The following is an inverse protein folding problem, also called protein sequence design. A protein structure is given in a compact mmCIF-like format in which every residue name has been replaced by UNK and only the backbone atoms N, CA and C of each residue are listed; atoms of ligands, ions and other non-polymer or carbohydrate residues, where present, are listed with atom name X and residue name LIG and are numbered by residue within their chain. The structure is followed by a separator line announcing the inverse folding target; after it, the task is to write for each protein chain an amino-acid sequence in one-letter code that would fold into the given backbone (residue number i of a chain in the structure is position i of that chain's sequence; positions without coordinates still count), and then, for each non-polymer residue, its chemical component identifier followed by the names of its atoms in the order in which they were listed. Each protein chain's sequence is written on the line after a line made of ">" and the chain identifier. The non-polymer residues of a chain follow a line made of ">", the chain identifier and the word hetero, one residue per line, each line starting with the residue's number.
data_IF_232947291675
#
_entry.id   IF_232947291675
#
_cell.length_a   1.000
_cell.length_b   1.000
_cell.length_c   1.000
_cell.angle_alpha   90.00
_cell.angle_beta   90.00
_cell.angle_gamma   90.00
#
_symmetry.space_group_name_H-M   'P 1'
#
loop_
_entity.id
_entity.type
_entity.pdbx_description
1 polymer ?
#
# COMPACT_ATOMS: atom_id res chain seq x y z
N UNK A 1 -1.49 4.11 -9.04
CA UNK A 1 -2.88 4.57 -8.46
C UNK A 1 -3.95 4.29 -8.84
N UNK A 2 -4.47 3.34 -8.28
CA UNK A 2 -6.08 2.44 -8.92
C UNK A 2 -6.20 1.78 -7.32
N UNK A 3 -7.48 1.69 -6.90
CA UNK A 3 -8.54 0.95 -6.08
C UNK A 3 -8.32 -0.45 -5.99
N UNK A 4 -8.67 -1.66 -4.78
CA UNK A 4 -8.13 -3.00 -5.03
C UNK A 4 -9.12 -3.69 -6.41
N UNK A 5 -8.87 -3.87 -7.11
CA UNK A 5 -9.45 -4.36 -8.58
C UNK A 5 -9.56 -5.95 -8.48
N UNK A 6 -10.01 -6.68 -9.06
CA UNK A 6 -9.93 -8.10 -9.85
C UNK A 6 -8.60 -8.39 -10.84
N UNK A 7 -8.40 -7.17 -11.43
CA UNK A 7 -7.10 -6.46 -12.20
C UNK A 7 -5.76 -7.24 -11.35
N UNK A 8 -5.79 -5.92 -10.33
CA UNK A 8 -5.10 -6.22 -9.33
C UNK A 8 -4.81 -7.42 -8.61
N UNK A 9 -5.60 -8.25 -7.82
CA UNK A 9 -5.79 -9.60 -7.55
C UNK A 9 -5.04 -10.19 -8.14
N UNK A 10 -5.57 -10.68 -9.81
CA UNK A 10 -4.73 -11.57 -10.30
C UNK A 10 -3.58 -11.40 -10.95
N UNK A 11 -3.10 -9.66 -10.80
CA UNK A 11 -1.53 -9.47 -11.09
C UNK A 11 -0.65 -10.19 -9.98
N UNK A 12 -0.91 -10.18 -8.34
CA UNK A 12 -0.39 -10.40 -7.25
C UNK A 12 -0.22 -11.95 -7.58
N UNK A 13 -1.24 -12.67 -7.77
CA UNK A 13 -1.75 -14.23 -7.68
C UNK A 13 -0.94 -14.97 -8.30
N UNK A 14 -1.28 -14.57 -9.92
CA UNK A 14 -0.75 -15.32 -11.06
C UNK A 14 0.66 -14.69 -11.42
N UNK A 15 0.79 -13.36 -11.67
CA UNK A 15 2.21 -12.84 -12.06
C UNK A 15 3.25 -13.52 -10.73
N UNK A 16 3.01 -13.39 -9.52
CA UNK A 16 3.96 -13.75 -8.14
C UNK A 16 5.27 -12.81 -8.11
N UNK A 17 5.02 -11.45 -8.28
CA UNK A 17 6.42 -10.64 -8.43
C UNK A 17 6.92 -10.55 -6.91
N UNK A 18 8.55 -10.40 -7.24
CA UNK A 18 9.20 -10.50 -6.47
C UNK A 18 9.12 -9.52 -5.02
N UNK A 19 8.38 -8.28 -5.66
CA UNK A 19 8.65 -6.93 -4.83
C UNK A 19 6.76 -6.22 -5.60
N UNK A 20 6.43 -5.54 -4.36
CA UNK A 20 5.30 -5.29 -4.58
C UNK A 20 5.04 -3.49 -4.67
N UNK A 21 4.62 -2.75 -5.26
CA UNK A 21 4.74 -1.25 -4.64
C UNK A 21 3.32 -0.78 -4.54
N UNK A 22 2.67 -0.09 -3.47
CA UNK A 22 1.19 0.16 -2.94
C UNK A 22 1.22 1.57 -2.57
N UNK A 23 0.62 2.44 -3.71
CA UNK A 23 0.23 3.67 -3.40
C UNK A 23 -0.93 3.97 -1.87
N UNK A 24 0.30 4.10 -0.75
CA UNK A 24 -1.14 3.67 0.79
C UNK A 24 -1.58 5.29 1.07
N UNK A 25 -1.27 6.43 0.55
CA UNK A 25 -1.96 7.97 0.66
C UNK A 25 -3.20 7.86 1.20
N UNK A 26 -4.26 6.49 0.41
CA UNK A 26 -5.35 6.84 0.49
C UNK A 26 -6.13 8.28 -0.03
N UNK A 27 -5.71 8.47 -1.00
CA UNK A 27 -6.17 9.78 -1.83
C UNK A 27 -7.55 9.52 -2.05
N UNK A 28 -8.72 10.59 -1.85
CA UNK A 28 -10.40 10.16 -2.32
C UNK A 28 -10.67 12.19 -2.62
N UNK A 29 -11.75 12.49 -3.43
CA UNK A 29 -12.22 13.74 -3.46
C UNK A 29 -13.12 13.78 -2.44
N UNK A 30 -13.85 14.79 -2.06
CA UNK A 30 -14.57 15.48 -0.80
C UNK A 30 -15.91 14.61 -1.78
N UNK A 31 -16.58 14.62 -2.89
CA UNK A 31 -17.42 13.96 -3.43
C UNK A 31 -16.67 13.09 -4.83
N UNK A 32 -17.52 12.25 -4.45
CA UNK A 32 -17.13 10.83 -5.44
C UNK A 32 -16.14 9.73 -5.11
N UNK A 33 -15.94 8.68 -6.08
CA UNK A 33 -15.26 7.28 -5.15
C UNK A 33 -14.63 7.71 -4.97
N UNK A 34 -12.98 6.98 -3.98
CA UNK A 34 -12.04 6.56 -3.51
C UNK A 34 -11.35 6.69 -5.01
N UNK A 35 -9.91 7.34 -5.08
CA UNK A 35 -8.73 6.88 -6.30
C UNK A 35 -7.80 6.59 -5.49
N UNK A 36 -7.31 6.12 -4.29
CA UNK A 36 -6.67 4.92 -4.20
C UNK A 36 -7.07 4.22 -3.15
N UNK A 37 -6.61 2.72 -3.04
CA UNK A 37 -7.04 1.96 -1.85
C UNK A 37 -7.24 2.48 -0.21
N UNK A 38 -8.17 2.04 -0.07
CA UNK A 38 -8.49 1.97 1.49
C UNK A 38 -7.46 1.47 2.70
N UNK A 39 -7.39 1.42 3.67
CA UNK A 39 -6.37 0.81 4.08
C UNK A 39 -6.63 -0.52 4.59
N UNK A 40 -7.79 -0.90 4.25
CA UNK A 40 -8.66 -2.64 4.58
C UNK A 40 -8.29 -3.09 3.01
N UNK A 41 -8.41 -2.14 2.08
CA UNK A 41 -7.60 -2.59 0.71
C UNK A 41 -6.23 -2.54 0.81
N UNK A 42 -5.61 -1.84 1.16
CA UNK A 42 -4.07 -2.24 1.26
C UNK A 42 -3.71 -3.08 2.01
N UNK A 43 -4.22 -3.45 3.14
CA UNK A 43 -4.03 -4.79 4.40
C UNK A 43 -4.51 -5.98 3.32
N UNK A 44 -5.34 -6.12 2.28
CA UNK A 44 -5.45 -7.47 1.46
C UNK A 44 -4.68 -7.39 0.15
N UNK A 45 -3.91 -6.04 -0.16
CA UNK A 45 -3.31 -6.10 -0.91
C UNK A 45 -1.57 -7.05 -0.50
N UNK A 46 -1.53 -6.08 0.21
CA UNK A 46 -0.32 -7.05 1.53
C UNK A 46 -0.52 -8.49 1.61
N UNK A 47 -1.49 -8.74 2.15
CA UNK A 47 -1.70 -10.23 1.98
C UNK A 47 -1.78 -11.20 0.78
N UNK A 48 -2.10 -10.82 -0.60
CA UNK A 48 -2.45 -10.80 -1.67
C UNK A 48 -0.18 -10.99 -2.20
N UNK A 49 0.60 -10.20 -1.55
CA UNK A 49 1.50 -10.00 -2.18
C UNK A 49 2.43 -11.16 -2.07
N UNK A 50 2.98 -12.09 -2.81
CA UNK A 50 3.69 -13.24 -2.39
C UNK A 50 4.89 -12.83 -1.26
N UNK A 51 5.69 -11.92 -1.73
CA UNK A 51 6.92 -11.67 -1.01
C UNK A 51 6.75 -9.95 -0.69
N UNK A 52 7.88 -8.92 -0.76
CA UNK A 52 7.85 -8.00 -0.29
C UNK A 52 6.97 -6.68 -1.01
N UNK A 53 6.50 -5.92 -0.04
CA UNK A 53 5.95 -4.88 -0.03
C UNK A 53 6.23 -3.77 -0.30
N UNK A 54 6.12 -2.39 -0.56
CA UNK A 54 6.78 -1.07 -0.41
C UNK A 54 5.82 0.10 -0.41
N UNK A 55 5.34 0.47 0.84
CA UNK A 55 4.58 1.43 0.88
C UNK A 55 4.97 2.75 0.47
N UNK A 56 4.39 3.60 -0.92
CA UNK A 56 4.68 4.78 -1.16
C UNK A 56 3.22 5.70 -1.28
N UNK A 57 3.22 6.80 -1.40
CA UNK A 57 2.61 7.88 -2.26
C UNK A 57 1.48 8.57 -0.90
N UNK A 58 2.66 8.99 0.49
CA UNK A 58 1.68 9.46 1.80
C UNK A 58 3.08 10.80 1.86
N UNK A 59 2.01 11.01 2.79
CA UNK A 59 3.25 12.55 3.59
C UNK A 59 3.26 13.65 2.43
N UNK A 60 3.00 13.53 0.93
CA UNK A 60 3.42 14.15 0.40
C UNK A 60 2.20 15.21 -0.19
N UNK A 61 1.36 14.86 -0.22
CA UNK A 61 0.16 15.51 -1.13
C UNK A 61 -1.09 15.66 0.14
N UNK A 62 -1.79 16.77 0.10
CA UNK A 62 -2.76 17.63 1.59
C UNK A 62 -4.06 16.27 1.08
N UNK A 63 -4.30 15.55 -0.02
CA UNK A 63 -5.48 14.52 -0.29
C UNK A 63 -4.93 12.96 0.28
N UNK A 64 -3.52 13.33 0.60
CA UNK A 64 -3.28 11.91 0.54
C UNK A 64 -3.49 11.59 2.38
N UNK A 65 -4.30 11.14 3.27
CA UNK A 65 -4.57 11.23 4.41
C UNK A 65 -4.43 10.27 5.61
N UNK A 66 -3.32 9.30 4.98
CA UNK A 66 -2.57 8.52 5.64
C UNK A 66 -0.98 8.69 5.84
N UNK A 67 -0.71 8.89 7.08
CA UNK A 67 0.48 8.96 7.46
C UNK A 67 1.44 7.25 7.79
N UNK A 68 3.07 7.33 7.56
CA UNK A 68 3.67 6.33 7.95
C UNK A 68 3.17 5.99 9.08
N UNK A 69 3.07 6.45 10.51
CA UNK A 69 3.04 6.15 11.83
C UNK A 69 1.52 5.59 11.80
N UNK A 70 0.33 6.17 10.91
CA UNK A 70 -0.84 5.19 10.72
C UNK A 70 -0.97 3.93 10.04
N UNK A 71 -0.38 4.07 8.96
CA UNK A 71 -0.11 2.63 8.28
C UNK A 71 0.47 1.25 8.97
N UNK A 72 1.50 1.75 9.45
CA UNK A 72 2.68 1.17 10.42
C UNK A 72 1.99 0.77 11.79
N UNK A 73 0.53 1.30 12.21
CA UNK A 73 0.22 0.76 13.20
C UNK A 73 -1.21 -0.06 12.63
N UNK A 74 -1.53 -0.14 11.52
CA UNK A 74 -2.58 -1.08 10.99
C UNK A 74 -1.79 -2.25 10.55
N UNK A 75 -0.42 -2.27 9.76
CA UNK A 75 0.21 -3.30 9.45
C UNK A 75 0.41 -4.15 10.71
N UNK A 76 0.58 -3.50 11.76
CA UNK A 76 1.50 -4.27 12.87
C UNK A 76 0.25 -4.92 13.56
N UNK A 77 -1.08 -4.18 13.59
CA UNK A 77 -2.06 -5.03 13.76
C UNK A 77 -2.76 -6.20 13.27
N UNK A 78 -2.27 -6.21 12.28
CA UNK A 78 -2.93 -7.45 11.53
C UNK A 78 -1.05 -7.98 11.37
N UNK A 79 -0.81 -8.27 11.99
CA UNK A 79 0.51 -9.57 12.20
C UNK A 79 1.58 -9.53 10.55
N UNK A 80 1.44 -8.24 9.67
CA UNK A 80 1.61 -8.04 8.29
C UNK A 80 3.37 -7.54 8.26
N UNK A 81 4.07 -7.38 9.60
CA UNK A 81 4.96 -6.49 9.46
C UNK A 81 6.56 -7.18 8.44
N UNK A 82 6.42 -8.08 8.84
CA UNK A 82 7.57 -8.83 8.41
C UNK A 82 7.67 -8.36 6.55
N UNK A 83 7.10 -8.24 6.04
CA UNK A 83 7.06 -8.54 4.74
C UNK A 83 6.79 -7.13 3.77
N UNK A 84 6.35 -5.87 5.06
CA UNK A 84 6.55 -4.37 4.87
C UNK A 84 7.22 -3.38 4.85
N UNK A 85 8.02 -2.45 3.90
CA UNK A 85 8.67 -1.38 4.02
C UNK A 85 8.11 -0.21 3.77
N UNK A 86 8.27 0.41 4.76
CA UNK A 86 7.93 2.06 4.59
C UNK A 86 8.95 2.76 4.45
N UNK A 87 9.39 2.93 3.58
CA UNK A 87 10.57 3.95 3.30
C UNK A 87 10.31 5.30 3.41
N UNK A 88 11.49 5.84 4.03
CA UNK A 88 11.21 7.59 4.45
C UNK A 88 11.88 8.13 2.95
N UNK A 89 11.88 9.93 3.13
CA UNK A 89 12.08 10.35 1.94
C UNK A 89 13.60 10.38 1.49
N UNK A 90 14.09 9.75 0.15
CA UNK A 90 15.44 9.90 0.16
C UNK A 90 15.98 8.40 0.35
N UNK A 91 15.19 6.99 1.27
CA UNK A 91 15.74 6.60 1.55
C UNK A 91 16.18 5.35 0.36
N UNK A 92 17.20 4.52 0.51
CA UNK A 92 17.76 3.43 -1.01
C UNK A 92 17.33 2.32 -0.27
N UNK A 93 17.00 1.67 -1.17
CA UNK A 93 16.51 -0.26 -0.31
C UNK A 93 17.24 -0.91 -1.39
N UNK A 94 17.60 -2.09 -1.09
CA UNK A 94 18.91 -2.68 -1.86
C UNK A 94 18.36 -4.65 -1.82
N UNK A 95 17.93 -5.17 -2.97
CA UNK A 95 17.16 -6.66 -3.10
C UNK A 95 18.35 -7.65 -3.65
#
# INVERSE_FOLDING_TARGET
>A
DTVLTDGVKRALTELKPDITVVAAGRARMDVGQPLLMSIDEVMEFIRLSPNKVIANHMEALNHCAVTRPILKEAIDKNGLSDKVLIPADGETLEF
#
